data_IF_428388665171
#
_entry.id   IF_428388665171
#
_cell.length_a   1.000
_cell.length_b   1.000
_cell.length_c   1.000
_cell.angle_alpha   90.00
_cell.angle_beta   90.00
_cell.angle_gamma   90.00
#
_symmetry.space_group_name_H-M   'P 1'
#
loop_
_entity.id
_entity.type
_entity.pdbx_description
1 polymer ?
#
# COMPACT_ATOMS: atom_id res chain seq x y z
N UNK A 1 9.44 16.36 4.69
CA UNK A 1 7.84 16.72 5.07
C UNK A 1 8.05 17.37 6.28
N UNK A 2 7.42 18.04 6.53
CA UNK A 2 6.90 19.19 7.96
C UNK A 2 5.58 18.74 9.10
N UNK A 3 5.77 18.87 10.41
CA UNK A 3 4.63 18.04 10.68
C UNK A 3 3.60 18.18 10.65
N UNK A 4 3.27 19.25 9.44
CA UNK A 4 1.76 19.55 9.50
C UNK A 4 1.79 18.17 7.89
N UNK A 5 2.72 18.09 7.22
CA UNK A 5 2.53 17.27 6.21
C UNK A 5 1.56 15.62 6.63
N UNK A 6 0.98 15.07 5.63
CA UNK A 6 0.15 13.95 6.17
C UNK A 6 1.16 12.54 5.65
N UNK A 7 1.43 11.82 6.48
CA UNK A 7 2.63 10.51 6.05
C UNK A 7 1.44 9.70 6.09
N UNK A 8 0.78 9.55 6.70
CA UNK A 8 -0.67 8.34 5.81
C UNK A 8 -1.51 9.33 4.76
N UNK A 9 -1.96 9.09 3.73
CA UNK A 9 -2.61 9.87 2.98
C UNK A 9 -3.62 8.66 2.40
N UNK A 10 -4.06 7.39 3.26
CA UNK A 10 -5.33 7.13 3.12
C UNK A 10 -6.06 7.14 4.29
N UNK A 11 -5.25 7.01 5.69
CA UNK A 11 -6.24 7.78 6.69
C UNK A 11 -5.80 9.12 6.72
N UNK A 12 -5.28 10.61 6.40
CA UNK A 12 -5.06 11.40 6.42
C UNK A 12 -4.22 11.79 7.92
N UNK A 13 -3.46 11.21 8.03
CA UNK A 13 -2.50 11.25 9.42
C UNK A 13 -1.02 12.19 8.99
N UNK A 14 -1.15 13.38 9.51
CA UNK A 14 0.04 13.91 9.93
C UNK A 14 0.90 13.05 10.48
N UNK A 15 2.52 14.06 10.51
CA UNK A 15 4.13 13.51 10.74
C UNK A 15 3.66 13.99 12.60
N UNK A 16 2.74 15.31 12.65
CA UNK A 16 2.79 16.23 14.31
C UNK A 16 1.55 14.81 15.06
N UNK A 17 0.34 14.54 14.35
CA UNK A 17 -0.14 13.81 14.84
C UNK A 17 0.38 12.35 15.26
N UNK A 18 1.40 11.52 14.74
CA UNK A 18 2.57 10.43 14.95
C UNK A 18 3.47 11.12 16.00
N UNK A 19 3.95 12.05 15.78
CA UNK A 19 4.71 12.17 17.30
C UNK A 19 4.16 12.74 18.08
N UNK A 20 2.78 13.01 18.18
CA UNK A 20 2.42 13.26 19.37
C UNK A 20 2.02 12.07 20.22
N UNK A 21 1.15 10.51 19.17
CA UNK A 21 1.24 9.56 19.70
C UNK A 21 2.10 8.66 20.34
N UNK A 22 3.73 9.06 19.65
CA UNK A 22 4.66 8.61 20.08
C UNK A 22 4.97 8.82 21.68
N UNK A 23 4.78 10.33 21.21
CA UNK A 23 4.99 11.04 22.94
C UNK A 23 4.29 10.24 24.30
N UNK A 24 2.88 10.19 23.85
CA UNK A 24 1.58 9.89 24.44
C UNK A 24 1.62 8.87 25.16
N UNK A 25 1.66 7.80 24.07
CA UNK A 25 1.12 6.40 24.21
C UNK A 25 2.39 5.41 24.49
N UNK A 26 3.85 5.69 24.38
CA UNK A 26 4.78 5.41 24.65
C UNK A 26 5.01 3.99 23.73
N UNK A 27 4.57 3.95 22.46
CA UNK A 27 4.71 2.46 21.98
C UNK A 27 5.94 1.94 21.70
N UNK A 28 5.86 0.31 22.17
CA UNK A 28 7.00 0.01 21.76
C UNK A 28 7.81 -1.15 20.60
N UNK A 29 6.84 -0.84 19.95
CA UNK A 29 7.03 -1.27 18.27
C UNK A 29 6.33 -0.44 17.07
N UNK A 30 6.86 -0.06 16.35
CA UNK A 30 6.69 0.86 14.80
C UNK A 30 5.01 0.13 14.05
N UNK A 31 5.03 -1.30 14.75
CA UNK A 31 3.56 -1.56 14.07
C UNK A 31 2.85 -0.86 14.89
N UNK A 32 2.45 -0.57 16.20
CA UNK A 32 1.72 -0.02 16.83
C UNK A 32 1.40 1.49 16.81
N UNK A 33 2.26 1.86 15.65
CA UNK A 33 1.36 3.34 14.80
C UNK A 33 0.49 3.14 14.02
N UNK A 34 -0.09 1.68 13.80
CA UNK A 34 -1.71 1.54 13.27
C UNK A 34 -2.55 1.83 14.14
N UNK A 35 -2.41 1.92 15.60
CA UNK A 35 -3.38 2.81 16.35
C UNK A 35 -3.54 3.77 16.65
N UNK A 36 -2.76 4.85 16.06
CA UNK A 36 -3.10 5.75 15.11
C UNK A 36 -3.97 6.26 14.12
N UNK A 37 -5.17 6.15 14.18
CA UNK A 37 -6.21 6.18 13.27
C UNK A 37 -5.42 5.41 12.22
N UNK A 38 -5.42 3.88 12.54
CA UNK A 38 -5.18 3.20 11.27
C UNK A 38 -3.81 3.76 10.32
N UNK A 39 -2.87 4.12 10.81
CA UNK A 39 -1.59 4.71 10.04
C UNK A 39 -0.84 3.24 9.60
N UNK A 40 -0.94 3.29 8.13
CA UNK A 40 0.01 1.84 7.51
C UNK A 40 -0.87 0.99 7.29
N UNK A 41 -2.26 0.56 7.85
CA UNK A 41 -3.18 -0.31 7.46
C UNK A 41 -3.69 -0.32 6.06
N UNK A 42 -3.52 0.76 5.07
CA UNK A 42 -4.41 0.82 4.05
C UNK A 42 -3.09 0.39 2.99
N UNK A 43 -3.26 0.78 1.83
CA UNK A 43 -2.21 0.70 1.17
C UNK A 43 -1.13 0.31 1.10
N UNK A 44 -0.20 0.79 2.56
CA UNK A 44 0.97 0.17 3.09
C UNK A 44 2.40 0.83 2.50
N UNK A 45 1.94 2.08 1.59
CA UNK A 45 3.21 2.68 1.47
C UNK A 45 3.88 3.34 2.30
N UNK A 46 3.05 4.44 3.53
CA UNK A 46 3.83 4.67 4.01
C UNK A 46 4.87 4.08 5.36
N UNK A 47 4.36 2.89 5.12
CA UNK A 47 5.42 2.13 6.61
C UNK A 47 6.29 2.09 7.06
N UNK A 48 6.82 2.40 5.53
CA UNK A 48 8.47 2.58 6.02
C UNK A 48 9.06 3.78 6.50
N UNK A 49 7.69 4.74 6.03
CA UNK A 49 7.84 6.03 7.05
C UNK A 49 7.65 6.12 8.21
N UNK A 50 6.63 5.44 8.48
CA UNK A 50 6.64 5.20 10.08
C UNK A 50 7.01 4.27 10.60
N UNK A 51 8.55 3.73 9.89
CA UNK A 51 9.29 2.92 10.96
C UNK A 51 10.28 4.05 11.31
N UNK A 52 10.80 4.78 10.27
CA UNK A 52 11.90 5.81 10.14
C UNK A 52 11.59 6.75 11.53
N UNK A 53 10.18 7.04 11.34
CA UNK A 53 9.88 8.22 12.32
C UNK A 53 9.62 7.38 13.85
N UNK A 54 8.99 6.69 14.41
CA UNK A 54 9.57 5.25 15.26
C UNK A 54 11.26 4.68 15.93
N UNK A 55 11.92 4.72 14.81
CA UNK A 55 13.24 4.47 15.05
C UNK A 55 13.84 5.92 15.85
N UNK A 56 13.59 6.88 14.95
CA UNK A 56 13.87 8.56 15.64
C UNK A 56 13.38 8.76 16.34
N UNK A 57 12.13 8.32 17.13
CA UNK A 57 11.41 9.09 18.24
C UNK A 57 11.97 7.79 19.73
N UNK A 58 12.85 7.08 19.09
CA UNK A 58 13.41 5.75 20.17
C UNK A 58 14.94 6.47 20.15
N UNK A 59 15.81 6.71 19.30
CA UNK A 59 17.28 6.69 19.89
C UNK A 59 17.53 8.44 19.79
N UNK A 60 16.54 9.05 19.57
CA UNK A 60 16.74 10.95 19.82
C UNK A 60 17.77 11.59 18.46
N UNK A 61 17.86 10.50 17.93
CA UNK A 61 18.83 10.91 17.09
C UNK A 61 18.42 11.36 15.84
N UNK A 62 18.14 12.85 15.79
CA UNK A 62 17.90 13.57 14.30
C UNK A 62 18.84 13.34 12.92
N UNK A 63 19.60 12.37 13.21
CA UNK A 63 20.65 11.62 12.08
C UNK A 63 19.90 11.72 10.88
N UNK A 64 19.18 12.36 10.04
CA UNK A 64 18.55 12.29 8.86
C UNK A 64 18.91 12.29 7.66
N UNK A 65 18.63 10.83 6.97
CA UNK A 65 18.46 10.88 5.51
C UNK A 65 17.78 11.60 5.64
N UNK A 66 17.34 12.78 4.45
CA UNK A 66 16.80 13.83 4.15
C UNK A 66 15.37 13.04 3.83
N UNK A 67 14.39 13.45 4.65
CA UNK A 67 13.01 12.99 4.54
C UNK A 67 12.55 13.66 3.34
N UNK A 68 11.56 13.34 2.61
CA UNK A 68 11.00 13.45 0.70
C UNK A 68 9.75 14.40 1.34
N UNK A 69 9.97 15.77 0.50
CA UNK A 69 8.71 16.74 0.55
C UNK A 69 7.75 15.57 0.48
N UNK A 70 6.67 16.92 1.07
CA UNK A 70 4.92 16.43 1.06
C UNK A 70 4.43 15.97 -0.15
N UNK A 71 4.85 16.76 -1.60
CA UNK A 71 4.73 16.44 -2.69
C UNK A 71 5.43 14.95 -3.04
N UNK A 72 6.81 15.06 -3.04
CA UNK A 72 7.56 14.05 -3.24
C UNK A 72 6.99 12.48 -2.91
N UNK A 73 6.30 12.70 -1.60
CA UNK A 73 5.49 11.59 -0.59
C UNK A 73 4.47 11.24 -1.24
N UNK A 74 3.40 12.08 -1.84
CA UNK A 74 2.37 12.16 -2.72
C UNK A 74 2.55 11.63 -3.97
N UNK A 75 3.62 11.92 -5.15
CA UNK A 75 3.62 11.52 -6.26
C UNK A 75 4.55 9.87 -6.11
N UNK A 76 5.17 9.57 -4.99
CA UNK A 76 6.10 8.42 -4.75
C UNK A 76 5.18 7.49 -4.44
N UNK A 77 3.50 8.01 -3.94
CA UNK A 77 2.10 7.05 -3.85
C UNK A 77 1.67 6.61 -4.86
N UNK A 78 1.49 7.68 -5.65
CA UNK A 78 0.70 7.36 -7.31
C UNK A 78 1.53 6.09 -7.59
N UNK A 79 2.48 6.61 -8.13
CA UNK A 79 3.38 5.66 -8.65
C UNK A 79 3.23 3.86 -7.85
N UNK A 80 3.59 4.05 -6.92
CA UNK A 80 3.43 2.76 -5.84
C UNK A 80 1.85 2.08 -6.05
N UNK A 81 1.52 2.64 -5.73
CA UNK A 81 0.03 1.96 -6.62
C UNK A 81 -0.41 1.88 -8.07
N UNK A 82 0.13 2.27 -8.42
CA UNK A 82 0.49 2.18 -10.77
C UNK A 82 1.00 0.81 -10.43
N UNK A 83 2.01 0.50 -9.70
CA UNK A 83 2.98 -0.56 -10.03
C UNK A 83 2.53 -1.72 -8.78
N UNK A 84 1.82 -1.74 -7.95
CA UNK A 84 1.17 -2.57 -7.62
C UNK A 84 0.04 -3.39 -8.10
N UNK A 85 -0.72 -2.32 -8.52
CA UNK A 85 -1.61 -3.27 -9.57
C UNK A 85 -1.47 -3.74 -10.72
N UNK A 86 -0.48 -3.18 -11.31
CA UNK A 86 0.23 -3.76 -12.65
C UNK A 86 1.10 -5.02 -12.12
N UNK A 87 1.30 -5.33 -10.50
CA UNK A 87 1.74 -6.79 -10.61
C UNK A 87 0.64 -7.49 -9.74
N UNK A 88 -0.47 -6.88 -9.24
CA UNK A 88 -1.69 -7.65 -8.81
C UNK A 88 -2.28 -7.97 -10.21
N UNK A 89 -2.42 -7.73 -11.23
CA UNK A 89 -2.74 -7.66 -12.49
C UNK A 89 -2.35 -9.51 -13.17
N UNK A 90 -3.25 -10.28 -12.83
CA UNK A 90 -2.92 -11.73 -13.47
C UNK A 90 -2.12 -11.74 -14.55
N UNK A 91 -1.21 -12.51 -15.31
CA UNK A 91 -0.75 -12.86 -16.39
C UNK A 91 -1.77 -13.19 -17.27
N UNK A 92 -1.78 -13.02 -18.18
CA UNK A 92 -3.14 -13.07 -18.93
C UNK A 92 -3.47 -14.63 -19.30
N UNK A 93 -4.13 -15.64 -18.69
CA UNK A 93 -4.58 -16.74 -18.83
C UNK A 93 -4.47 -17.02 -20.58
N UNK A 94 -3.61 -17.49 -21.51
CA UNK A 94 -4.17 -18.19 -22.33
C UNK A 94 -5.60 -19.00 -22.47
N UNK A 95 -6.30 -18.15 -23.41
CA UNK A 95 -7.41 -18.88 -23.37
C UNK A 95 -7.16 -20.02 -24.06
N UNK A 96 -8.20 -21.09 -23.28
CA UNK A 96 -8.24 -22.58 -23.89
C UNK A 96 -9.59 -22.30 -24.45
N UNK A 97 -9.63 -22.55 -26.09
CA UNK A 97 -10.64 -22.23 -27.13
C UNK A 97 -11.34 -23.99 -26.74
N UNK A 98 -12.99 -23.66 -26.21
CA UNK A 98 -13.87 -24.94 -26.02
C UNK A 98 -13.71 -25.28 -27.44
N UNK A 99 -13.52 -27.33 -27.43
CA UNK A 99 -13.60 -27.81 -28.46
C UNK A 99 -14.91 -27.61 -28.74
N UNK A 100 -15.28 -27.53 -29.95
CA UNK A 100 -16.84 -27.57 -30.38
C UNK A 100 -17.31 -28.90 -30.54
N UNK A 101 -18.62 -29.06 -30.39
CA UNK A 101 -19.50 -30.25 -30.97
C UNK A 101 -19.59 -30.99 -31.99
N UNK A 102 -18.91 -31.36 -32.68
CA UNK A 102 -18.59 -32.12 -33.93
C UNK A 102 -19.22 -33.93 -33.15
N UNK A 103 -20.64 -33.74 -33.20
CA UNK A 103 -21.66 -34.98 -33.50
C UNK A 103 -23.06 -34.67 -33.71
N UNK A 104 -22.41 -34.33 -35.06
CA UNK A 104 -24.07 -34.46 -36.37
C UNK A 104 -24.60 -35.82 -36.43
N UNK A 105 -25.55 -35.67 -35.51
CA UNK A 105 -26.36 -37.02 -36.01
C UNK A 105 -27.17 -36.88 -37.32
N UNK A 106 -26.49 -37.66 -37.79
CA UNK A 106 -27.13 -38.05 -39.40
C UNK A 106 -27.52 -39.51 -39.80
N UNK A 107 -28.01 -39.97 -39.16
CA UNK A 107 -28.88 -41.23 -40.00
C UNK A 107 -30.26 -40.84 -39.93
N UNK A 108 -30.41 -40.05 -41.41
CA UNK A 108 -31.63 -40.42 -42.32
C UNK A 108 -31.86 -41.37 -42.82
N UNK A 109 -32.44 -42.53 -42.16
CA UNK A 109 -33.21 -43.80 -43.17
C UNK A 109 -34.71 -43.67 -43.83
N UNK A 110 -35.04 -43.16 -45.04
CA UNK A 110 -36.21 -43.30 -45.26
C UNK A 110 -36.60 -44.85 -46.09
N UNK A 111 -37.97 -45.33 -46.12
CA UNK A 111 -38.68 -46.28 -46.75
C UNK A 111 -37.75 -47.89 -46.69
#
# INVERSE_FOLDING_TARGET
MELDDEVCLCFHVSKRKLVQFMRVQKPRRATQLSLCSGAGTGCGWCVKILQRLFDQGQTGDDDRLPEPTSEEHRSGRARYLETRDRSAAPAASPQDDPPTPEDSYGHSRPH
#
